data_IF_823566941900
#
_entry.id   IF_823566941900
#
_cell.length_a   1.000
_cell.length_b   1.000
_cell.length_c   1.000
_cell.angle_alpha   90.00
_cell.angle_beta   90.00
_cell.angle_gamma   90.00
#
_symmetry.space_group_name_H-M   'P 1'
#
loop_
_entity.id
_entity.type
_entity.pdbx_description
1 polymer ?
#
# COMPACT_ATOMS: atom_id res chain seq x y z
N UNK A 1 4.77 14.41 -17.15
CA UNK A 1 3.91 14.14 -18.48
C UNK A 1 2.62 13.74 -17.57
N UNK A 2 1.51 13.58 -18.88
CA UNK A 2 0.25 12.49 -18.40
C UNK A 2 0.46 11.25 -17.38
N UNK A 3 1.22 10.51 -18.27
CA UNK A 3 1.99 9.64 -17.70
C UNK A 3 2.53 9.35 -16.24
N UNK A 4 2.99 10.48 -15.86
CA UNK A 4 4.11 10.06 -14.73
C UNK A 4 2.32 10.69 -13.70
N UNK A 5 1.66 11.60 -13.90
CA UNK A 5 0.26 12.27 -13.19
C UNK A 5 -0.54 10.75 -12.99
N UNK A 6 -0.70 9.84 -13.77
CA UNK A 6 -1.04 8.40 -13.93
C UNK A 6 -0.27 7.96 -12.97
N UNK A 7 1.11 7.74 -13.22
CA UNK A 7 1.50 6.78 -12.22
C UNK A 7 1.33 7.06 -10.53
N UNK A 8 1.51 8.28 -10.43
CA UNK A 8 1.75 9.10 -8.97
C UNK A 8 0.41 8.92 -8.61
N UNK A 9 -1.13 8.85 -9.39
CA UNK A 9 -2.55 8.83 -9.01
C UNK A 9 -2.38 7.42 -8.36
N UNK A 10 -1.65 6.23 -9.31
CA UNK A 10 -2.29 4.90 -8.59
C UNK A 10 -1.21 4.80 -7.76
N UNK A 11 0.15 5.11 -7.52
CA UNK A 11 1.25 4.98 -5.99
C UNK A 11 -0.03 5.80 -5.10
N UNK A 12 -0.73 6.74 -5.24
CA UNK A 12 -1.62 7.26 -3.77
C UNK A 12 -2.81 6.92 -3.35
N UNK A 13 -3.23 5.77 -4.67
CA UNK A 13 -4.18 4.90 -4.70
C UNK A 13 -3.95 4.07 -3.43
N UNK A 14 -2.55 3.14 -3.61
CA UNK A 14 -2.35 2.11 -2.60
C UNK A 14 -1.90 2.94 -1.43
N UNK A 15 -0.92 4.08 -1.16
CA UNK A 15 -1.03 4.25 -0.35
C UNK A 15 -2.58 4.77 0.81
N UNK A 16 -3.66 5.01 -0.10
CA UNK A 16 -4.65 5.30 0.56
C UNK A 16 -5.44 4.26 1.23
N UNK A 17 -5.30 3.28 0.32
CA UNK A 17 -5.61 1.49 0.48
C UNK A 17 -5.19 0.70 1.81
N UNK A 18 -3.69 1.10 1.71
CA UNK A 18 -3.03 0.77 3.12
C UNK A 18 -2.85 1.05 4.39
N UNK A 19 -3.58 2.56 4.19
CA UNK A 19 -3.66 3.37 5.22
C UNK A 19 -5.40 3.18 5.98
N UNK A 20 -6.35 2.63 4.81
CA UNK A 20 -7.69 2.21 4.89
C UNK A 20 -7.69 1.02 6.24
N UNK A 21 -7.16 -0.42 5.31
CA UNK A 21 -7.02 -1.33 5.96
C UNK A 21 -5.95 -1.34 7.32
N UNK A 22 -4.99 -0.81 7.32
CA UNK A 22 -4.97 -0.73 8.73
C UNK A 22 -5.07 -0.06 9.88
N UNK A 23 -6.31 0.68 9.36
CA UNK A 23 -7.39 1.59 10.21
C UNK A 23 -8.53 0.58 10.75
N UNK A 24 -8.92 -1.02 9.58
CA UNK A 24 -10.09 -1.87 9.75
C UNK A 24 -9.92 -2.87 11.38
N UNK A 25 -10.58 -2.31 11.96
CA UNK A 25 -10.88 -3.15 13.53
C UNK A 25 -10.01 -4.62 13.17
N UNK A 26 -9.99 -5.34 12.19
CA UNK A 26 -8.98 -6.66 12.09
C UNK A 26 -7.55 -6.58 12.82
N UNK A 27 -7.23 -5.40 11.82
CA UNK A 27 -6.23 -5.24 11.94
C UNK A 27 -5.44 -4.51 13.08
N UNK A 28 -6.11 -4.11 13.92
CA UNK A 28 -6.32 -3.17 15.25
C UNK A 28 -6.50 -4.22 16.14
N UNK A 29 -7.43 -5.33 16.05
CA UNK A 29 -7.36 -6.38 17.18
C UNK A 29 -6.38 -7.06 17.27
N UNK A 30 -5.71 -7.69 15.72
CA UNK A 30 -4.54 -8.17 15.70
C UNK A 30 -3.28 -7.44 16.55
N UNK A 31 -3.23 -6.58 16.62
CA UNK A 31 -1.84 -5.70 16.91
C UNK A 31 -2.36 -5.64 18.00
N UNK A 32 -3.78 -5.44 19.02
CA UNK A 32 -3.98 -5.25 20.61
C UNK A 32 -4.14 -6.81 20.91
N UNK A 33 -3.37 -7.65 20.17
CA UNK A 33 -3.08 -8.91 20.46
C UNK A 33 -1.87 -9.87 20.57
N UNK A 34 -1.29 -8.51 20.13
CA UNK A 34 0.35 -8.94 19.85
C UNK A 34 0.74 -9.78 19.08
N UNK A 35 -0.06 -10.06 17.51
CA UNK A 35 0.33 -10.67 16.63
C UNK A 35 0.82 -9.74 15.80
N UNK A 36 2.15 -10.57 15.23
CA UNK A 36 3.13 -9.72 14.16
C UNK A 36 2.28 -9.83 12.33
N UNK A 37 1.55 -9.12 12.73
CA UNK A 37 1.01 -8.63 11.33
C UNK A 37 1.27 -7.34 10.72
N UNK A 38 1.68 -7.08 9.43
CA UNK A 38 2.51 -6.36 8.90
C UNK A 38 1.51 -5.61 7.50
N UNK A 39 1.27 -4.67 7.13
CA UNK A 39 0.27 -3.94 6.37
C UNK A 39 1.31 -3.11 5.11
N UNK A 40 1.85 -4.06 4.09
CA UNK A 40 2.58 -3.42 3.36
C UNK A 40 1.87 -2.50 2.06
N UNK A 41 2.42 -1.56 0.93
CA UNK A 41 2.01 -1.22 0.00
C UNK A 41 2.65 -1.42 -1.22
N UNK A 42 2.63 -2.62 -2.32
CA UNK A 42 3.12 -2.76 -3.45
C UNK A 42 2.14 -2.18 -4.56
N UNK A 43 3.44 -1.51 -5.90
CA UNK A 43 2.80 -1.12 -7.09
C UNK A 43 3.55 -1.97 -7.93
N UNK A 44 2.71 -2.70 -9.00
CA UNK A 44 3.44 -3.46 -10.59
C UNK A 44 3.20 -2.75 -11.42
N UNK A 45 4.40 -2.26 -12.11
CA UNK A 45 4.18 -1.58 -13.47
C UNK A 45 4.19 -2.91 -14.43
N UNK A 46 3.40 -3.07 -14.96
CA UNK A 46 2.98 -3.93 -16.50
C UNK A 46 3.67 -3.83 -17.68
N UNK A 47 4.13 -2.50 -18.07
CA UNK A 47 5.12 -2.17 -18.67
C UNK A 47 6.64 -2.63 -18.58
N UNK A 48 6.84 -2.07 -17.51
CA UNK A 48 8.17 -2.49 -17.22
C UNK A 48 8.88 -3.51 -16.40
N UNK A 49 7.62 -4.35 -15.72
CA UNK A 49 7.88 -5.79 -15.10
C UNK A 49 8.26 -5.28 -13.64
N UNK A 50 8.19 -4.42 -13.08
CA UNK A 50 8.76 -3.78 -12.01
C UNK A 50 7.96 -4.03 -10.87
N UNK A 51 7.98 -4.35 -9.88
CA UNK A 51 7.42 -4.22 -8.71
C UNK A 51 8.21 -3.20 -7.68
N UNK A 52 7.47 -2.30 -7.13
CA UNK A 52 8.17 -1.40 -6.30
C UNK A 52 7.84 -1.36 -5.00
N UNK A 53 8.16 -1.18 -4.06
CA UNK A 53 7.72 -1.24 -2.66
C UNK A 53 7.75 0.66 -2.25
N UNK A 54 6.32 0.67 -1.75
CA UNK A 54 6.10 1.76 -1.39
C UNK A 54 6.90 2.33 -0.59
N UNK A 55 7.55 1.83 0.79
CA UNK A 55 7.75 2.06 2.24
C UNK A 55 6.81 2.09 3.04
N UNK A 56 5.76 1.95 2.75
CA UNK A 56 4.59 1.61 3.83
C UNK A 56 4.76 0.66 4.36
N UNK A 57 5.16 1.14 5.76
CA UNK A 57 5.78 0.34 7.31
C UNK A 57 4.41 1.10 8.35
#
# INVERSE_FOLDING_TARGET
>A
SEEARWRRLCELNVMAQVHAVREAEVIKQAWRQDQPVMVHGWIYDLKEGLLRDLDLN
#
